data_IF_432625334044
#
_entry.id   IF_432625334044
#
_cell.length_a   1.000
_cell.length_b   1.000
_cell.length_c   1.000
_cell.angle_alpha   90.00
_cell.angle_beta   90.00
_cell.angle_gamma   90.00
#
_symmetry.space_group_name_H-M   'P 1'
#
loop_
_entity.id
_entity.type
_entity.pdbx_description
1 polymer ?
#
# COMPACT_ATOMS: atom_id res chain seq x y z
N UNK A 1 16.29 -1.01 -3.46
CA UNK A 1 15.50 0.23 -2.62
C UNK A 1 14.88 -0.40 -2.00
N UNK A 2 14.31 0.17 -0.40
CA UNK A 2 13.90 -0.27 0.58
C UNK A 2 12.42 -0.50 0.23
N UNK A 3 11.88 -0.24 -0.08
CA UNK A 3 10.44 -0.40 -0.31
C UNK A 3 9.69 -1.67 -1.49
N UNK A 4 9.33 -2.18 -1.18
CA UNK A 4 8.53 -4.08 -2.19
C UNK A 4 7.34 -3.20 -2.45
N UNK A 5 6.75 -2.81 -3.83
CA UNK A 5 5.69 -2.89 -3.62
C UNK A 5 5.02 -3.63 -4.91
N UNK A 6 4.22 -4.04 -5.21
CA UNK A 6 3.61 -4.74 -6.33
C UNK A 6 2.25 -5.01 -6.55
N UNK A 7 1.27 -5.06 -7.94
CA UNK A 7 0.61 -4.95 -8.05
C UNK A 7 -0.24 -6.58 -8.39
N UNK A 8 -1.05 -6.99 -7.81
CA UNK A 8 -1.91 -8.08 -8.41
C UNK A 8 -3.45 -7.79 -8.87
N UNK A 9 -3.57 -8.75 -10.22
CA UNK A 9 -4.53 -8.30 -10.97
C UNK A 9 -5.34 -9.60 -10.63
N UNK A 10 -6.67 -9.78 -10.27
CA UNK A 10 -7.47 -11.06 -10.34
C UNK A 10 -9.00 -10.50 -11.51
N UNK A 11 -9.25 -11.54 -11.60
CA UNK A 11 -10.52 -11.17 -12.35
C UNK A 11 -11.91 -10.19 -11.13
N UNK A 12 -11.74 -9.06 -11.95
CA UNK A 12 -12.70 -7.97 -11.40
C UNK A 12 -12.03 -7.34 -9.93
N UNK A 13 -10.56 -7.48 -9.54
CA UNK A 13 -10.29 -7.41 -8.41
C UNK A 13 -8.70 -6.93 -8.78
N UNK A 14 -8.59 -5.33 -7.80
CA UNK A 14 -6.69 -5.43 -7.74
C UNK A 14 -6.15 -5.00 -6.44
N UNK A 15 -5.09 -5.88 -5.70
CA UNK A 15 -4.59 -5.55 -5.08
C UNK A 15 -3.11 -5.12 -5.09
N UNK A 16 -2.73 -3.83 -4.27
CA UNK A 16 -1.52 -3.58 -3.93
C UNK A 16 -1.23 -3.67 -2.90
N UNK A 17 -0.11 -4.73 -2.78
CA UNK A 17 0.86 -4.78 -1.69
C UNK A 17 1.83 -3.97 -1.43
N UNK A 18 2.21 -3.20 -0.48
CA UNK A 18 3.28 -2.48 0.13
C UNK A 18 4.48 -3.09 1.39
N UNK A 19 5.51 -2.84 1.21
CA UNK A 19 6.09 -3.44 2.20
C UNK A 19 7.42 -2.36 2.74
N UNK A 20 7.97 -2.05 3.33
CA UNK A 20 8.72 -0.81 3.73
C UNK A 20 10.10 -2.37 4.44
N UNK A 21 11.13 -2.73 3.79
CA UNK A 21 11.52 -3.36 4.43
C UNK A 21 13.19 -2.87 5.05
N UNK A 22 12.84 -1.93 5.45
CA UNK A 22 14.07 -0.82 5.81
C UNK A 22 13.59 -0.69 7.22
N UNK A 23 14.41 -0.43 8.36
CA UNK A 23 14.45 0.61 9.55
C UNK A 23 14.56 1.85 9.48
N UNK A 24 14.37 2.27 8.40
CA UNK A 24 14.11 3.36 7.83
C UNK A 24 13.09 4.06 7.15
N UNK A 25 12.72 5.37 7.79
CA UNK A 25 11.32 5.38 7.40
C UNK A 25 11.35 5.95 5.55
N UNK A 26 10.26 5.36 4.75
CA UNK A 26 10.52 5.63 3.37
C UNK A 26 9.30 6.17 3.33
N UNK A 27 9.46 6.58 1.63
CA UNK A 27 8.24 7.60 0.91
C UNK A 27 7.88 6.97 0.07
N UNK A 28 6.77 6.70 -0.06
CA UNK A 28 6.15 6.16 -1.93
C UNK A 28 5.05 6.97 -2.11
N UNK A 29 4.89 7.29 -3.47
CA UNK A 29 3.20 7.35 -3.88
C UNK A 29 2.40 6.64 -4.34
N UNK A 30 1.16 6.39 -4.25
CA UNK A 30 -0.23 5.03 -4.16
C UNK A 30 -0.10 5.38 -5.57
N UNK A 31 0.04 4.60 -5.98
CA UNK A 31 -0.64 4.37 -7.74
C UNK A 31 -2.13 5.34 -7.60
N UNK A 32 -2.76 6.13 -8.77
CA UNK A 32 -3.70 6.55 -8.76
C UNK A 32 -4.66 5.83 -8.66
N UNK A 33 -4.71 4.64 -9.37
CA UNK A 33 -6.21 3.61 -9.16
C UNK A 33 -6.09 2.88 -7.69
N UNK A 34 -5.56 3.31 -7.00
CA UNK A 34 -5.59 3.02 -5.83
C UNK A 34 -5.99 4.16 -4.34
N UNK A 35 -5.80 5.44 -5.13
CA UNK A 35 -6.04 6.61 -4.42
C UNK A 35 -7.50 6.79 -3.76
N UNK A 36 -8.22 6.00 -4.67
CA UNK A 36 -9.90 5.97 -4.61
C UNK A 36 -10.46 4.92 -4.77
N UNK A 37 -11.52 4.76 -4.03
CA UNK A 37 -12.11 3.43 -3.89
C UNK A 37 -11.74 2.17 -3.23
N UNK A 38 -10.40 2.41 -2.71
CA UNK A 38 -9.52 1.17 -2.42
C UNK A 38 -9.73 0.90 -0.76
N UNK A 39 -9.92 0.40 -0.38
CA UNK A 39 -9.97 -0.24 0.98
C UNK A 39 -8.62 -1.04 1.32
N UNK A 40 -8.15 -0.80 2.90
CA UNK A 40 -7.13 -1.38 3.17
C UNK A 40 -7.73 -2.46 4.11
N UNK A 41 -7.40 -4.16 3.50
CA UNK A 41 -7.35 -5.08 3.85
C UNK A 41 -6.30 -5.65 5.04
N UNK A 42 -5.17 -5.05 5.03
CA UNK A 42 -4.24 -5.74 5.87
C UNK A 42 -3.09 -4.49 6.15
N UNK A 43 -3.18 -4.38 7.52
CA UNK A 43 -1.85 -3.48 8.21
C UNK A 43 -1.31 -3.68 9.03
N UNK A 44 0.06 -4.11 9.10
CA UNK A 44 0.71 -4.19 10.31
C UNK A 44 0.32 -3.32 11.56
N UNK A 45 0.32 -2.17 11.24
CA UNK A 45 0.59 -0.58 12.55
C UNK A 45 -0.99 -0.41 12.28
N UNK A 46 -1.45 -0.33 11.76
CA UNK A 46 -3.54 0.60 11.79
C UNK A 46 -3.35 1.27 11.37
N UNK A 47 -2.35 1.28 9.98
CA UNK A 47 -2.97 2.79 9.43
C UNK A 47 -4.12 2.98 8.89
N UNK A 48 -4.88 3.67 8.80
CA UNK A 48 -6.28 4.30 8.38
C UNK A 48 -5.94 5.46 7.28
N UNK A 49 -5.03 5.94 6.77
CA UNK A 49 -4.67 7.38 5.82
C UNK A 49 -4.05 6.68 4.76
N UNK A 50 -4.77 6.77 3.57
CA UNK A 50 -4.21 6.37 2.46
C UNK A 50 -4.67 7.27 1.40
N UNK A 51 -3.41 8.48 1.28
CA UNK A 51 -3.23 9.26 0.34
C UNK A 51 -3.08 9.21 -0.92
N UNK A 52 -2.36 10.35 -1.84
CA UNK A 52 -1.51 10.19 -2.84
C UNK A 52 -0.05 9.65 -2.51
N UNK A 53 0.39 9.86 -1.52
CA UNK A 53 1.62 10.05 -0.96
C UNK A 53 1.72 9.58 0.59
N UNK A 54 2.27 8.18 0.90
CA UNK A 54 2.38 7.60 2.17
C UNK A 54 3.90 7.64 2.51
N UNK A 55 3.69 8.15 3.71
CA UNK A 55 5.46 7.96 4.72
C UNK A 55 5.03 6.56 5.52
N UNK A 56 6.10 5.57 5.17
CA UNK A 56 5.94 4.47 5.64
C UNK A 56 7.10 4.24 6.72
N UNK A 57 6.49 3.94 7.82
CA UNK A 57 7.39 3.69 9.10
C UNK A 57 7.81 2.63 8.79
N UNK A 58 9.07 2.34 9.98
CA UNK A 58 10.66 0.92 9.52
C UNK A 58 9.33 -0.40 9.45
N UNK A 59 9.68 -0.89 8.85
CA UNK A 59 8.79 -2.56 8.61
C UNK A 59 7.51 -2.39 8.04
N UNK A 60 6.66 -0.99 8.10
CA UNK A 60 4.92 -1.06 7.64
C UNK A 60 5.17 -2.07 6.70
N UNK A 61 3.52 -2.34 6.72
CA UNK A 61 3.29 -3.29 5.51
C UNK A 61 2.02 -2.96 5.17
N UNK A 62 1.23 -2.67 4.50
CA UNK A 62 -0.35 -3.17 4.20
C UNK A 62 -0.76 -3.94 2.79
N UNK A 63 -2.00 -3.75 2.72
CA UNK A 63 -2.47 -4.47 1.30
C UNK A 63 -3.73 -3.70 1.10
N UNK A 64 -3.60 -2.76 -0.16
CA UNK A 64 -5.15 -2.54 -0.26
C UNK A 64 -5.55 -2.95 -1.29
N UNK A 65 -6.86 -3.12 -1.42
CA UNK A 65 -7.95 -3.52 -2.76
C UNK A 65 -8.99 -2.96 -3.18
N UNK A 66 -9.14 -3.08 -4.85
CA UNK A 66 -9.84 -2.52 -4.78
C UNK A 66 -10.53 -3.09 -6.22
N UNK A 67 -12.04 -3.05 -6.39
CA UNK A 67 -13.15 -3.55 -7.19
C UNK A 67 -12.92 -3.21 -8.27
N UNK A 68 -12.81 -3.85 -9.20
CA UNK A 68 -12.86 -3.22 -10.42
C UNK A 68 -14.22 -2.37 -11.15
#
# INVERSE_FOLDING_TARGET
DQIFAYTRTLEGEKLLTVCNFSEHVAEMEIPEEFQKNAECLITNLGRKDFGKKVVLKPYEAFVLYRNL
#
